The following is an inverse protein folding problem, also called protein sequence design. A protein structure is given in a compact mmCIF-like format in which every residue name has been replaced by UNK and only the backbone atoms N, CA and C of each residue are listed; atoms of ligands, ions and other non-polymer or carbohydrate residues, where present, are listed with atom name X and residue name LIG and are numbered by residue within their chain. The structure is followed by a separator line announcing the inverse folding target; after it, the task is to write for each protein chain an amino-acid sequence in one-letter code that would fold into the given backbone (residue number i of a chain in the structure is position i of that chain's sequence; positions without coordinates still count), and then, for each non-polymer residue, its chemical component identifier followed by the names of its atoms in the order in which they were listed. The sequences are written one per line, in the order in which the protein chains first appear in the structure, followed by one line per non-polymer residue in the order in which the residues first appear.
data_IF_060787557617
#
_entry.id   IF_060787557617
#
_cell.length_a   1.000
_cell.length_b   1.000
_cell.length_c   1.000
_cell.angle_alpha   90.00
_cell.angle_beta   90.00
_cell.angle_gamma   90.00
#
_symmetry.space_group_name_H-M   'P 1'
#
loop_
_entity.id
_entity.type
_entity.pdbx_description
1 polymer ?
#
# COMPACT_ATOMS: atom_id res chain seq x y z
N UNK A 1 -16.87 -4.27 -8.87
CA UNK A 1 -16.17 -3.01 -9.36
C UNK A 1 -14.53 -4.21 -9.55
N UNK A 2 -13.68 -3.79 -10.65
CA UNK A 2 -12.54 -4.37 -11.68
C UNK A 2 -11.54 -3.76 -10.58
N UNK A 3 -10.52 -4.95 -10.08
CA UNK A 3 -9.83 -4.64 -9.66
C UNK A 3 -8.51 -3.61 -9.98
N UNK A 4 -8.63 -3.37 -10.94
CA UNK A 4 -7.87 -2.03 -11.58
C UNK A 4 -8.56 -0.89 -11.92
N UNK A 5 -9.64 -0.70 -11.60
CA UNK A 5 -10.57 0.73 -11.52
C UNK A 5 -10.46 1.42 -10.45
N UNK A 6 -10.19 0.15 -9.41
CA UNK A 6 -10.21 0.83 -7.95
C UNK A 6 -9.01 1.42 -8.06
N UNK A 7 -8.19 0.52 -8.49
CA UNK A 7 -6.15 0.89 -8.35
C UNK A 7 -6.34 2.63 -8.92
N UNK A 8 -6.70 2.57 -10.45
CA UNK A 8 -6.56 3.88 -10.76
C UNK A 8 -7.52 5.04 -10.06
N UNK A 9 -8.69 4.70 -9.76
CA UNK A 9 -9.20 5.46 -9.19
C UNK A 9 -8.91 6.04 -7.66
N UNK A 10 -8.01 5.24 -6.94
CA UNK A 10 -6.89 5.39 -6.06
C UNK A 10 -6.33 6.08 -5.93
N UNK A 11 -5.03 6.18 -7.26
CA UNK A 11 -4.34 6.16 -7.71
C UNK A 11 -4.93 8.47 -8.05
N UNK A 12 -5.61 7.96 -8.75
CA UNK A 12 -6.38 9.52 -9.21
C UNK A 12 -7.02 10.40 -8.17
N UNK A 13 -7.61 10.13 -6.68
CA UNK A 13 -7.58 10.72 -5.67
C UNK A 13 -6.52 10.81 -4.59
N UNK A 14 -5.53 10.17 -4.95
CA UNK A 14 -4.34 10.83 -4.09
C UNK A 14 -3.55 11.60 -4.94
N UNK A 15 -3.86 11.70 -6.19
CA UNK A 15 -2.71 12.80 -7.10
C UNK A 15 -3.30 13.76 -7.66
N UNK A 16 -4.82 13.93 -6.81
CA UNK A 16 -5.59 14.79 -7.37
C UNK A 16 -4.90 16.17 -7.73
N UNK A 17 -3.87 16.95 -7.30
CA UNK A 17 -3.29 18.23 -7.67
C UNK A 17 -2.44 17.93 -8.43
N UNK A 18 -1.79 16.76 -8.42
CA UNK A 18 -0.89 17.24 -9.56
C UNK A 18 -1.57 16.62 -10.66
N UNK A 19 -2.46 15.76 -10.53
CA UNK A 19 -3.70 16.10 -11.95
C UNK A 19 -3.57 17.30 -12.49
N UNK A 20 -4.60 17.90 -11.75
CA UNK A 20 -4.92 19.69 -11.72
C UNK A 20 -3.85 20.23 -12.51
N UNK A 21 -2.35 20.33 -11.95
CA UNK A 21 -1.36 20.77 -12.32
C UNK A 21 -0.65 20.07 -13.89
N UNK A 22 -1.07 18.99 -14.21
CA UNK A 22 -1.15 18.44 -15.99
C UNK A 22 -2.61 19.07 -16.45
N UNK A 23 -3.55 19.78 -16.25
CA UNK A 23 -4.39 20.19 -16.77
C UNK A 23 -5.45 19.02 -17.00
N UNK A 24 -5.42 17.76 -16.45
CA UNK A 24 -5.73 16.46 -16.79
C UNK A 24 -6.90 16.12 -15.33
N UNK A 25 -7.98 15.58 -15.61
CA UNK A 25 -8.86 15.38 -14.73
C UNK A 25 -9.18 14.21 -14.30
N UNK A 26 -9.41 13.28 -13.34
CA UNK A 26 -9.13 12.10 -12.26
C UNK A 26 -10.19 11.28 -13.45
N UNK A 27 -11.83 11.64 -14.58
CA UNK A 27 -12.02 10.87 -15.28
C UNK A 27 -10.79 10.76 -16.51
N UNK A 28 -10.69 11.53 -17.07
CA UNK A 28 -9.97 11.58 -18.38
C UNK A 28 -8.36 10.16 -17.70
N UNK A 29 -7.75 10.80 -16.75
CA UNK A 29 -7.12 10.07 -16.00
C UNK A 29 -7.03 8.52 -16.36
N UNK A 30 -8.22 8.31 -15.52
CA UNK A 30 -8.77 6.72 -14.93
C UNK A 30 -9.13 5.80 -16.90
N UNK A 31 -10.01 6.83 -17.64
CA UNK A 31 -10.00 5.92 -19.24
C UNK A 31 -8.43 5.92 -19.69
N UNK A 32 -7.44 7.22 -19.64
CA UNK A 32 -6.22 6.88 -20.49
C UNK A 32 -5.58 5.83 -19.69
N UNK A 33 -5.63 5.37 -18.63
CA UNK A 33 -4.79 4.07 -17.37
C UNK A 33 -5.45 3.34 -18.02
N UNK A 34 -6.99 3.08 -17.87
CA UNK A 34 -7.55 1.74 -18.88
C UNK A 34 -7.29 1.28 -20.33
N UNK A 35 -7.20 2.48 -21.29
CA UNK A 35 -6.81 2.15 -22.49
C UNK A 35 -5.22 1.54 -22.50
N UNK A 36 -3.87 2.31 -21.78
CA UNK A 36 -3.13 2.21 -21.70
C UNK A 36 -2.81 0.29 -20.80
N UNK A 37 -3.60 0.20 -20.28
CA UNK A 37 -3.97 -0.88 -20.07
C UNK A 37 -3.51 -2.47 -20.57
N UNK A 38 -4.45 -2.07 -22.04
CA UNK A 38 -4.51 -2.77 -22.79
C UNK A 38 -3.18 -3.43 -23.54
N UNK A 39 -2.48 -2.59 -23.52
CA UNK A 39 -1.35 -2.75 -24.47
C UNK A 39 -0.11 -3.74 -23.67
N UNK A 40 0.47 -3.93 -24.28
CA UNK A 40 1.30 -5.23 -23.48
C UNK A 40 2.63 -4.79 -22.44
N UNK A 41 2.59 -3.15 -23.14
CA UNK A 41 3.73 -2.54 -22.30
C UNK A 41 2.94 -2.15 -20.90
N UNK A 42 1.80 -1.75 -21.08
CA UNK A 42 0.85 -1.23 -19.82
C UNK A 42 0.70 -2.19 -18.69
N UNK A 43 0.02 -3.67 -19.52
CA UNK A 43 -0.23 -4.83 -18.55
C UNK A 43 1.08 -4.88 -17.23
N UNK A 44 2.29 -5.49 -17.94
CA UNK A 44 3.91 -5.32 -17.39
C UNK A 44 3.61 -4.56 -16.34
N UNK A 45 3.55 -3.15 -16.52
CA UNK A 45 3.98 -1.66 -15.70
C UNK A 45 2.69 -2.11 -14.45
N UNK A 46 1.88 -2.51 -14.47
CA UNK A 46 0.42 -1.82 -14.24
C UNK A 46 0.57 -3.65 -12.89
N UNK A 47 1.14 -5.00 -13.14
CA UNK A 47 1.48 -5.61 -12.86
C UNK A 47 2.62 -5.68 -11.76
N UNK A 48 3.48 -5.19 -12.01
CA UNK A 48 5.16 -4.30 -11.24
C UNK A 48 4.54 -3.39 -10.20
N UNK A 49 3.71 -2.44 -10.99
CA UNK A 49 2.69 -1.13 -9.92
C UNK A 49 2.61 -2.13 -8.58
N UNK A 50 1.43 -3.17 -9.04
CA UNK A 50 0.47 -3.83 -7.86
C UNK A 50 1.52 -5.01 -7.39
N UNK A 51 2.53 -5.74 -7.74
CA UNK A 51 3.34 -6.25 -6.89
C UNK A 51 3.99 -4.78 -6.33
N UNK A 52 4.59 -3.92 -6.32
CA UNK A 52 5.46 -3.15 -5.87
C UNK A 52 4.30 -2.44 -4.67
N UNK A 53 2.93 -2.39 -4.46
CA UNK A 53 1.95 -2.06 -3.39
C UNK A 53 2.05 -3.41 -2.75
N UNK A 54 2.14 -4.47 -2.84
CA UNK A 54 1.75 -5.68 -2.28
C UNK A 54 3.00 -5.91 -0.84
N UNK A 55 4.12 -5.60 -1.55
CA UNK A 55 5.44 -5.77 -1.07
C UNK A 55 5.26 -4.64 -0.21
N UNK A 56 5.02 -2.98 -0.56
CA UNK A 56 4.59 -2.25 0.67
C UNK A 56 3.83 -2.63 1.79
N UNK A 57 2.91 -3.19 0.96
CA UNK A 57 1.71 -3.23 2.82
C UNK A 57 2.14 -4.67 3.48
N UNK A 58 3.41 -5.85 2.92
CA UNK A 58 3.69 -6.75 3.52
C UNK A 58 4.29 -6.14 4.40
N UNK A 59 5.78 -5.12 4.05
CA UNK A 59 6.50 -4.49 5.36
C UNK A 59 5.94 -3.89 5.84
N UNK A 60 4.86 -3.23 5.98
CA UNK A 60 4.08 -2.31 7.14
C UNK A 60 3.32 -2.86 7.95
N UNK A 61 3.08 -4.42 7.50
CA UNK A 61 2.49 -5.50 8.53
C UNK A 61 3.51 -6.31 9.03
N UNK A 62 4.75 -6.07 8.96
CA UNK A 62 6.07 -7.21 9.20
C UNK A 62 6.02 -5.71 10.61
N UNK A 63 6.30 -4.12 9.96
CA UNK A 63 6.71 -3.59 11.13
C UNK A 63 5.27 -3.79 12.49
N UNK A 64 4.33 -3.74 12.27
CA UNK A 64 3.55 -4.04 12.96
C UNK A 64 4.08 -4.78 14.00
N UNK A 65 3.66 -6.11 13.45
CA UNK A 65 4.07 -7.63 14.10
C UNK A 65 5.38 -7.69 15.28
N UNK A 66 6.44 -6.78 14.73
CA UNK A 66 7.96 -6.22 15.37
C UNK A 66 7.24 -5.78 16.68
N UNK A 67 7.01 -4.70 16.24
CA UNK A 67 6.13 -3.81 17.39
C UNK A 67 5.34 -4.98 18.59
N UNK A 68 4.82 -5.66 17.79
CA UNK A 68 3.93 -6.56 19.15
C UNK A 68 5.05 -7.51 19.58
N UNK A 69 5.76 -7.70 18.76
CA UNK A 69 6.71 -9.07 19.62
C UNK A 69 7.12 -8.02 20.98
N UNK A 70 7.58 -6.93 20.54
CA UNK A 70 8.52 -6.23 21.43
C UNK A 70 7.67 -5.67 22.41
N UNK A 71 6.31 -5.43 22.72
CA UNK A 71 5.50 -5.44 23.45
C UNK A 71 5.37 -6.72 24.51
N UNK A 72 5.17 -7.47 24.03
CA UNK A 72 5.08 -8.96 24.54
C UNK A 72 6.57 -8.92 25.30
N UNK A 73 7.47 -9.24 24.53
CA UNK A 73 9.04 -9.41 25.12
C UNK A 73 8.98 -8.67 26.63
N UNK A 74 8.91 -6.89 26.73
CA UNK A 74 8.96 -6.24 27.66
C UNK A 74 7.88 -6.44 28.74
N UNK A 75 6.79 -7.18 28.62
CA UNK A 75 5.37 -7.80 29.58
C UNK A 75 5.97 -8.83 30.17
N UNK A 76 7.08 -9.80 29.29
CA UNK A 76 7.50 -10.83 29.96
C UNK A 76 8.87 -10.59 30.60
N UNK A 77 9.75 -9.07 30.33
CA UNK A 77 10.82 -9.20 31.36
C UNK A 77 10.05 -8.97 32.46
N UNK A 78 8.91 -7.80 32.90
CA UNK A 78 8.43 -7.54 33.79
C UNK A 78 7.77 -8.26 34.72
N UNK A 79 7.46 -9.49 34.22
CA UNK A 79 6.81 -10.98 34.97
C UNK A 79 7.91 -11.09 35.31
N UNK A 80 8.99 -11.64 34.75
CA UNK A 80 10.24 -12.57 35.49
C UNK A 80 10.76 -11.33 36.64
N UNK A 81 10.82 -9.81 36.30
CA UNK A 81 11.16 -9.29 37.86
C UNK A 81 10.40 -9.28 38.78
N UNK A 82 9.04 -9.12 38.32
CA UNK A 82 7.98 -9.78 39.50
C UNK A 82 8.33 -10.79 40.47
N UNK A 83 8.13 -12.06 39.41
CA UNK A 83 8.81 -12.64 40.27
C UNK A 83 10.45 -13.26 40.96
N UNK A 84 10.81 -12.58 40.12
CA UNK A 84 11.98 -12.72 41.16
C UNK A 84 12.28 -11.67 42.55
N UNK A 85 11.21 -10.82 42.95
CA UNK A 85 10.70 -10.21 43.59
C UNK A 85 10.05 -10.70 44.82
N UNK A 86 9.41 -12.07 44.68
CA UNK A 86 8.72 -13.04 45.71
C UNK A 86 9.53 -14.23 46.09
#
# INVERSE_FOLDING_TARGET
MDRLEDIFTSFANDQEESLKDMGMTKEEFIENAKKWSETKEGKLEIQKFILNQEIKDLKDQITELESDIAKKQESIKDIDEEISNL
#
